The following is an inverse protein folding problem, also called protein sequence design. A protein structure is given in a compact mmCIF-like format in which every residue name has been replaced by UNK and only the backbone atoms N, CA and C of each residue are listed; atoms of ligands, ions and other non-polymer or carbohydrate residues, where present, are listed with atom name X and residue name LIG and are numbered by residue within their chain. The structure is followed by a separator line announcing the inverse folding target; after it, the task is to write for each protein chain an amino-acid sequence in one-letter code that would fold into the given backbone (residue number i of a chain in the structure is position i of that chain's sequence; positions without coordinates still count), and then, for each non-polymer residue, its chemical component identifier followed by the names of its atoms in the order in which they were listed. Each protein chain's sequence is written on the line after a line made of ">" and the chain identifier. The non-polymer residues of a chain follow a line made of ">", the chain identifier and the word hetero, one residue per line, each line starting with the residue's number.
data_IF_326163169048
#
_entry.id   IF_326163169048
#
_cell.length_a   1.000
_cell.length_b   1.000
_cell.length_c   1.000
_cell.angle_alpha   90.00
_cell.angle_beta   90.00
_cell.angle_gamma   90.00
#
_symmetry.space_group_name_H-M   'P 1'
#
loop_
_entity.id
_entity.type
_entity.pdbx_description
1 polymer ?
#
# COMPACT_ATOMS: atom_id res chain seq x y z
N UNK A 1 27.36 33.81 -68.88
CA UNK A 1 27.75 34.71 -69.71
C UNK A 1 27.03 33.29 -71.47
N UNK A 2 25.20 33.67 -71.10
CA UNK A 2 24.56 32.70 -71.88
C UNK A 2 23.07 33.13 -72.15
N UNK A 3 22.85 34.55 -72.24
CA UNK A 3 21.68 35.08 -71.80
C UNK A 3 21.21 36.62 -72.90
N UNK A 4 21.42 36.26 -73.68
CA UNK A 4 21.10 37.40 -74.65
C UNK A 4 19.66 36.85 -75.68
N UNK A 5 19.33 35.65 -75.57
CA UNK A 5 18.23 35.51 -76.49
C UNK A 5 16.60 35.47 -76.06
N UNK A 6 16.45 36.60 -76.82
CA UNK A 6 14.94 37.66 -76.89
C UNK A 6 14.14 36.53 -77.43
N UNK A 7 12.69 35.85 -77.24
CA UNK A 7 11.42 35.05 -78.08
C UNK A 7 11.05 36.33 -78.05
N UNK A 8 10.39 36.21 -79.48
CA UNK A 8 9.33 37.54 -79.63
C UNK A 8 8.46 36.73 -80.03
N UNK A 9 7.46 36.80 -79.34
CA UNK A 9 5.83 36.62 -80.44
C UNK A 9 5.49 37.86 -81.11
N UNK A 10 5.25 37.09 -82.53
CA UNK A 10 4.92 38.33 -82.79
C UNK A 10 3.27 37.50 -83.45
N UNK A 11 2.45 38.44 -82.97
CA UNK A 11 0.76 37.55 -83.37
C UNK A 11 0.17 38.70 -84.20
N UNK A 12 -0.54 38.36 -85.38
CA UNK A 12 -0.72 39.52 -86.27
C UNK A 12 -2.06 39.21 -86.29
N UNK A 13 -3.31 40.16 -86.03
CA UNK A 13 -4.51 40.48 -86.40
C UNK A 13 -4.99 41.64 -87.48
N UNK A 14 -6.35 41.73 -88.33
CA UNK A 14 -6.28 42.72 -89.21
C UNK A 14 -6.21 44.12 -88.63
N UNK A 15 -6.10 44.27 -87.47
CA UNK A 15 -6.00 45.80 -86.84
C UNK A 15 -4.51 46.55 -86.34
N UNK A 16 -3.82 45.42 -86.33
CA UNK A 16 -1.91 45.73 -86.30
C UNK A 16 -1.69 44.49 -85.67
N UNK A 17 0.17 44.49 -85.59
CA UNK A 17 0.79 43.73 -85.10
C UNK A 17 1.11 43.84 -83.74
N UNK A 18 1.18 43.19 -82.79
CA UNK A 18 1.75 43.59 -81.84
C UNK A 18 2.50 42.17 -80.98
N UNK A 19 3.51 42.66 -80.61
CA UNK A 19 5.14 42.33 -80.12
C UNK A 19 5.11 41.87 -78.76
N UNK A 20 5.37 40.93 -78.17
CA UNK A 20 5.15 40.73 -76.51
C UNK A 20 6.58 39.56 -76.50
N UNK A 21 7.08 40.51 -75.83
CA UNK A 21 8.58 39.84 -75.09
C UNK A 21 8.57 38.99 -74.10
N UNK A 22 8.74 37.64 -74.70
CA UNK A 22 8.50 36.85 -73.53
C UNK A 22 10.00 36.24 -72.45
N UNK A 23 9.77 36.60 -72.02
CA UNK A 23 11.25 36.67 -71.07
C UNK A 23 12.01 34.85 -70.37
N UNK A 24 12.77 35.14 -71.27
CA UNK A 24 13.45 33.39 -70.49
C UNK A 24 13.31 33.56 -68.94
N UNK A 25 13.04 34.00 -68.11
CA UNK A 25 12.74 34.32 -66.85
C UNK A 25 11.78 33.68 -66.18
N UNK A 26 10.53 33.59 -66.85
CA UNK A 26 9.30 32.98 -66.44
C UNK A 26 9.21 31.44 -66.62
N UNK A 27 10.37 31.29 -67.56
CA UNK A 27 10.75 29.54 -67.63
C UNK A 27 11.52 29.19 -66.36
N UNK A 28 12.36 30.44 -66.03
CA UNK A 28 13.57 30.41 -64.61
C UNK A 28 12.36 29.96 -62.97
N UNK A 29 11.67 30.85 -63.13
CA UNK A 29 10.73 31.18 -62.28
C UNK A 29 10.14 30.24 -62.11
N UNK A 30 8.98 29.32 -62.92
CA UNK A 30 8.29 28.71 -63.13
C UNK A 30 8.96 27.27 -62.78
N UNK A 31 10.23 26.80 -62.96
CA UNK A 31 10.90 25.84 -62.66
C UNK A 31 11.48 25.78 -61.45
N UNK A 32 11.87 26.49 -60.60
CA UNK A 32 11.74 27.15 -59.10
C UNK A 32 10.81 26.87 -58.44
N UNK A 33 9.62 27.77 -58.88
CA UNK A 33 8.39 27.42 -58.15
C UNK A 33 7.96 25.92 -58.06
N UNK A 34 8.36 25.70 -59.32
CA UNK A 34 7.66 23.76 -59.01
C UNK A 34 8.45 22.90 -58.43
N UNK A 35 10.04 23.25 -58.48
CA UNK A 35 11.00 22.47 -57.24
C UNK A 35 11.10 22.85 -56.11
N UNK A 36 10.28 24.40 -55.64
CA UNK A 36 10.21 24.54 -54.17
C UNK A 36 8.86 23.66 -53.57
N UNK A 37 7.59 23.53 -54.56
CA UNK A 37 6.63 22.98 -54.42
C UNK A 37 6.72 21.43 -54.28
N UNK A 38 7.93 20.74 -54.88
CA UNK A 38 8.20 19.46 -55.04
C UNK A 38 9.17 19.24 -53.20
N UNK A 39 10.36 19.92 -53.20
CA UNK A 39 10.74 20.25 -52.36
C UNK A 39 9.89 20.61 -50.84
N UNK A 40 9.03 21.32 -50.79
CA UNK A 40 7.98 21.21 -49.60
C UNK A 40 6.87 20.24 -49.61
N UNK A 41 6.30 19.31 -50.83
CA UNK A 41 5.85 17.99 -50.57
C UNK A 41 6.68 16.76 -49.70
N UNK A 42 8.36 17.20 -50.13
CA UNK A 42 9.08 15.98 -49.55
C UNK A 42 9.09 16.03 -47.91
N UNK A 43 9.45 17.70 -47.43
CA UNK A 43 9.24 18.23 -46.47
C UNK A 43 8.16 17.78 -45.66
N UNK A 44 7.15 18.01 -46.05
CA UNK A 44 5.77 17.29 -45.55
C UNK A 44 5.81 16.30 -45.58
N UNK A 45 6.12 15.25 -45.90
CA UNK A 45 6.04 13.88 -46.23
C UNK A 45 6.82 13.22 -44.87
N UNK A 46 8.50 13.87 -44.39
CA UNK A 46 9.29 13.42 -44.11
C UNK A 46 8.64 14.10 -42.59
N UNK A 47 8.13 15.09 -42.51
CA UNK A 47 7.72 15.59 -41.41
C UNK A 47 6.27 14.66 -40.67
N UNK A 48 5.71 14.02 -41.26
CA UNK A 48 4.38 13.04 -41.29
C UNK A 48 5.17 11.53 -40.68
N UNK A 49 6.36 11.24 -41.13
CA UNK A 49 6.75 10.26 -40.86
C UNK A 49 7.30 10.19 -39.24
N UNK A 50 8.50 11.30 -39.35
CA UNK A 50 8.87 11.63 -37.67
C UNK A 50 7.60 11.88 -36.88
N UNK A 51 6.35 12.19 -37.20
CA UNK A 51 5.47 12.57 -36.05
C UNK A 51 4.72 11.22 -35.84
N UNK A 52 4.20 10.44 -36.81
CA UNK A 52 3.88 9.27 -36.59
C UNK A 52 4.61 8.41 -35.42
N UNK A 53 5.83 8.67 -35.97
CA UNK A 53 6.58 7.91 -34.99
C UNK A 53 7.20 8.02 -33.57
N UNK A 54 6.76 9.17 -33.59
CA UNK A 54 7.27 10.11 -32.14
C UNK A 54 5.43 9.59 -31.47
N UNK A 55 4.47 9.82 -32.22
CA UNK A 55 2.41 9.26 -31.52
C UNK A 55 2.76 7.96 -31.12
N UNK A 56 3.50 6.77 -31.76
CA UNK A 56 3.24 5.90 -31.55
C UNK A 56 4.25 5.14 -30.32
N UNK A 57 5.49 6.22 -30.24
CA UNK A 57 6.24 5.86 -29.18
C UNK A 57 5.40 6.51 -27.67
N UNK A 58 4.65 7.93 -27.90
CA UNK A 58 4.44 8.51 -26.64
C UNK A 58 2.83 7.49 -26.41
N UNK A 59 2.31 6.32 -27.59
CA UNK A 59 0.50 5.72 -27.00
C UNK A 59 1.72 4.54 -26.29
N UNK A 60 2.63 4.02 -26.67
CA UNK A 60 3.41 3.25 -26.21
C UNK A 60 3.77 3.45 -24.61
N UNK A 61 4.28 4.38 -24.33
CA UNK A 61 4.86 4.85 -23.31
C UNK A 61 3.45 5.11 -22.07
N UNK A 62 2.79 5.87 -22.68
CA UNK A 62 1.57 5.94 -22.10
C UNK A 62 0.70 4.68 -21.74
N UNK A 63 0.78 3.57 -22.21
CA UNK A 63 -0.08 2.14 -21.80
C UNK A 63 0.86 1.32 -21.13
N UNK A 64 2.33 1.64 -21.36
CA UNK A 64 3.01 1.33 -19.87
C UNK A 64 2.87 2.07 -18.71
N UNK A 65 2.92 3.40 -18.50
CA UNK A 65 2.56 4.04 -17.62
C UNK A 65 1.16 3.87 -17.04
N UNK A 66 0.27 3.77 -17.82
CA UNK A 66 -1.38 3.37 -17.48
C UNK A 66 -1.17 2.20 -16.46
N UNK A 67 -0.26 0.90 -17.34
CA UNK A 67 -0.57 -0.60 -16.45
C UNK A 67 0.05 -0.04 -15.41
N UNK A 68 1.39 0.17 -15.18
CA UNK A 68 2.35 0.25 -14.31
C UNK A 68 1.86 0.93 -12.92
N UNK A 69 0.70 1.76 -13.38
CA UNK A 69 0.10 2.85 -12.41
C UNK A 69 -1.07 1.68 -11.59
N UNK A 70 -1.76 0.86 -12.82
CA UNK A 70 -3.17 0.14 -12.46
C UNK A 70 -2.49 -0.91 -11.34
N UNK A 71 -1.70 -1.52 -11.55
CA UNK A 71 -0.72 -2.57 -10.78
C UNK A 71 -0.38 -1.88 -9.95
N UNK A 72 0.22 -0.46 -9.59
CA UNK A 72 0.36 0.34 -8.08
C UNK A 72 -0.39 0.27 -7.66
N UNK A 73 -1.84 0.36 -8.29
CA UNK A 73 -2.96 1.20 -7.77
C UNK A 73 -3.75 -0.42 -6.88
N UNK A 74 -3.88 -1.48 -7.52
CA UNK A 74 -3.90 -2.67 -6.92
C UNK A 74 -3.53 -3.65 -6.07
N UNK A 75 -1.52 -3.35 -5.85
CA UNK A 75 -1.01 -3.70 -4.90
C UNK A 75 -1.03 -2.88 -3.47
N UNK A 76 -1.55 -1.30 -3.48
CA UNK A 76 -1.90 -0.54 -2.68
C UNK A 76 -3.39 -0.72 -1.74
N UNK A 77 -4.49 -0.97 -2.63
CA UNK A 77 -5.23 -1.75 -2.51
C UNK A 77 -5.23 -2.99 -1.67
N UNK A 78 -4.47 -3.74 -1.91
CA UNK A 78 -4.23 -4.89 -1.50
C UNK A 78 -3.71 -4.73 -0.01
N UNK A 79 -2.49 -3.82 0.21
CA UNK A 79 -1.67 -3.69 0.94
C UNK A 79 -2.32 -2.82 2.18
N UNK A 80 -3.75 -2.06 1.63
CA UNK A 80 -4.36 -1.56 2.67
C UNK A 80 -5.12 -2.16 3.06
N UNK A 81 -5.90 -3.23 2.54
CA UNK A 81 -6.57 -4.50 2.94
C UNK A 81 -6.08 -5.02 4.18
N UNK A 82 -4.76 -5.31 3.81
CA UNK A 82 -4.28 -6.38 4.73
C UNK A 82 -3.53 -5.69 5.80
N UNK A 83 -3.20 -4.14 5.76
CA UNK A 83 -3.10 -3.53 6.77
C UNK A 83 -4.57 -3.16 8.16
N UNK A 84 -5.53 -2.72 7.58
CA UNK A 84 -6.68 -2.94 8.26
C UNK A 84 -7.17 -4.41 8.66
N UNK A 85 -6.84 -5.76 8.13
CA UNK A 85 -6.82 -6.72 8.74
C UNK A 85 -5.74 -6.81 10.00
N UNK A 86 -4.59 -6.47 9.95
CA UNK A 86 -3.68 -6.74 10.76
C UNK A 86 -3.81 -5.39 11.89
N UNK A 87 -4.32 -4.76 11.90
CA UNK A 87 -4.84 -3.41 12.66
C UNK A 87 -5.88 -4.39 13.50
N UNK A 88 -6.76 -4.86 12.84
CA UNK A 88 -8.03 -5.50 13.66
C UNK A 88 -7.43 -6.54 14.46
N UNK A 89 -6.74 -7.45 13.78
CA UNK A 89 -5.95 -8.63 14.30
C UNK A 89 -5.00 -8.24 15.57
N UNK A 90 -4.22 -6.85 15.57
CA UNK A 90 -3.77 -6.05 16.62
C UNK A 90 -4.79 -5.96 18.10
N UNK A 91 -5.68 -5.19 17.43
CA UNK A 91 -6.84 -4.59 18.41
C UNK A 91 -7.24 -6.22 19.89
N UNK A 92 -7.78 -6.84 18.96
CA UNK A 92 -8.63 -8.40 19.88
C UNK A 92 -7.57 -8.68 19.88
N UNK A 93 -5.96 -8.42 19.83
CA UNK A 93 -4.64 -9.06 20.54
C UNK A 93 -4.51 -8.71 21.85
N UNK A 94 -4.74 -6.86 21.35
CA UNK A 94 -4.25 -6.35 22.83
C UNK A 94 -5.98 -6.53 23.87
N UNK A 95 -6.94 -6.13 23.75
CA UNK A 95 -7.99 -7.23 24.44
C UNK A 95 -7.65 -8.46 25.09
N UNK A 96 -7.16 -9.43 24.26
CA UNK A 96 -7.03 -10.42 25.15
C UNK A 96 -6.10 -10.64 26.06
N UNK A 97 -4.96 -10.01 25.61
CA UNK A 97 -3.76 -9.47 26.87
C UNK A 97 -4.15 -8.97 28.15
N UNK A 98 -5.09 -7.79 28.06
CA UNK A 98 -6.07 -7.05 29.00
C UNK A 98 -6.40 -8.30 29.97
N UNK A 99 -7.21 -9.53 29.21
CA UNK A 99 -8.05 -10.60 29.94
C UNK A 99 -7.11 -11.41 30.37
N UNK A 100 -5.99 -11.57 29.71
CA UNK A 100 -4.48 -12.45 30.83
C UNK A 100 -3.94 -11.61 31.89
N UNK A 101 -3.40 -10.37 31.54
CA UNK A 101 -3.52 -9.68 32.87
C UNK A 101 -4.63 -9.20 34.38
N UNK A 102 -5.51 -9.47 33.86
CA UNK A 102 -6.56 -9.52 34.24
C UNK A 102 -6.77 -10.88 35.21
N UNK A 103 -6.83 -11.99 34.93
CA UNK A 103 -6.35 -13.25 35.09
C UNK A 103 -5.25 -13.37 36.17
N UNK A 104 -4.15 -12.72 35.50
CA UNK A 104 -3.02 -12.96 36.07
C UNK A 104 -2.73 -12.04 37.57
N UNK A 105 -3.31 -11.25 37.66
CA UNK A 105 -3.61 -9.84 38.59
C UNK A 105 -2.48 -8.85 38.44
N UNK A 106 -2.20 -8.64 37.23
CA UNK A 106 -1.07 -7.42 37.41
C UNK A 106 -1.90 -6.34 36.59
N UNK A 107 -2.38 -5.90 37.74
CA UNK A 107 -2.63 -4.27 37.87
C UNK A 107 -2.24 -3.14 37.67
N UNK A 108 -2.23 -2.46 36.61
CA UNK A 108 -1.44 -1.32 36.23
C UNK A 108 -2.40 -0.33 36.49
N UNK A 109 -2.40 1.03 36.84
CA UNK A 109 -2.74 2.20 36.51
C UNK A 109 -3.52 2.40 35.32
N UNK A 110 -5.04 3.03 34.78
CA UNK A 110 -5.04 3.01 33.78
C UNK A 110 -3.75 4.44 32.82
N UNK A 111 -3.06 5.06 33.28
CA UNK A 111 -2.98 5.74 32.59
C UNK A 111 -1.14 5.46 32.86
N UNK A 112 -1.03 3.92 32.93
CA UNK A 112 0.09 3.12 32.63
C UNK A 112 -0.28 2.12 31.48
N UNK A 113 -1.21 1.83 31.22
CA UNK A 113 -2.07 0.71 30.57
C UNK A 113 -1.47 1.33 28.66
N UNK A 114 -2.36 2.62 28.59
CA UNK A 114 -2.02 3.02 27.45
C UNK A 114 -0.39 3.33 27.03
N UNK A 115 0.24 3.62 28.31
CA UNK A 115 2.12 4.09 27.62
C UNK A 115 3.01 3.19 27.13
N UNK A 116 2.28 1.87 27.80
CA UNK A 116 3.36 0.82 27.88
C UNK A 116 3.22 0.21 26.24
N UNK A 117 4.55 -0.32 26.02
CA UNK A 117 4.67 -1.14 24.83
C UNK A 117 3.88 -2.42 24.64
N UNK A 118 3.05 -2.90 23.83
CA UNK A 118 2.36 -4.01 23.66
C UNK A 118 3.81 -5.84 24.20
N UNK A 119 4.43 -5.54 23.64
CA UNK A 119 5.51 -6.56 23.63
C UNK A 119 6.33 -6.62 25.09
N UNK A 120 6.19 -5.48 25.83
CA UNK A 120 6.59 -5.01 27.42
C UNK A 120 5.49 -5.74 28.20
N UNK A 121 4.31 -5.57 28.13
CA UNK A 121 2.58 -5.91 28.32
C UNK A 121 2.81 -7.18 29.04
N UNK A 122 3.00 -7.89 27.47
CA UNK A 122 3.00 -9.43 27.17
C UNK A 122 4.04 -10.17 28.42
N UNK A 123 5.29 -9.48 28.44
CA UNK A 123 6.10 -10.27 28.74
C UNK A 123 6.42 -10.10 30.55
N UNK A 124 5.43 -9.00 31.10
CA UNK A 124 5.53 -9.10 32.02
C UNK A 124 4.50 -9.76 32.77
N UNK A 125 3.21 -9.68 32.00
CA UNK A 125 2.16 -10.75 32.39
C UNK A 125 2.39 -12.29 32.16
N UNK A 126 3.49 -12.31 31.36
CA UNK A 126 3.65 -13.88 31.10
C UNK A 126 4.75 -14.13 31.95
N UNK A 127 5.39 -13.50 32.80
CA UNK A 127 6.68 -13.86 33.87
C UNK A 127 5.94 -14.00 35.18
N UNK A 128 4.71 -12.76 35.66
CA UNK A 128 3.83 -12.82 36.53
C UNK A 128 3.18 -14.31 36.87
N UNK A 129 2.25 -14.59 35.40
CA UNK A 129 1.75 -15.84 35.34
C UNK A 129 2.50 -17.49 35.67
N UNK A 130 3.61 -17.03 35.07
CA UNK A 130 4.74 -18.15 35.91
C UNK A 130 5.03 -18.27 36.82
N UNK A 131 5.89 -17.35 37.50
CA UNK A 131 5.58 -16.77 38.91
C UNK A 131 4.25 -18.10 39.83
N UNK A 132 3.16 -17.31 39.52
CA UNK A 132 2.03 -17.33 40.15
C UNK A 132 1.77 -18.73 40.18
N UNK A 133 1.76 -20.06 39.11
CA UNK A 133 1.75 -21.17 38.91
C UNK A 133 2.77 -21.79 39.00
N UNK A 134 4.08 -21.80 39.44
CA UNK A 134 5.01 -22.28 40.27
C UNK A 134 4.78 -21.94 41.72
N UNK A 135 4.63 -20.65 42.28
CA UNK A 135 3.74 -21.11 43.55
C UNK A 135 2.38 -21.62 44.00
N UNK A 136 1.70 -21.44 43.32
CA UNK A 136 0.75 -22.47 43.20
C UNK A 136 0.68 -23.72 43.41
N UNK A 137 1.81 -24.27 42.54
CA UNK A 137 2.12 -25.70 42.58
C UNK A 137 2.98 -26.07 43.80
N UNK A 138 3.54 -25.27 44.81
CA UNK A 138 4.35 -25.13 46.18
C UNK A 138 3.42 -25.26 47.14
N UNK A 139 2.71 -24.11 47.46
CA UNK A 139 1.67 -24.18 48.36
C UNK A 139 0.18 -24.72 48.43
N UNK A 140 0.24 -25.36 49.54
CA UNK A 140 -1.15 -25.87 49.51
C UNK A 140 -2.34 -24.72 48.98
N UNK A 141 -3.26 -25.23 48.00
CA UNK A 141 -4.53 -24.28 47.26
C UNK A 141 -5.97 -24.72 46.90
N UNK A 142 -6.54 -24.38 46.75
CA UNK A 142 -7.99 -24.88 46.50
C UNK A 142 -8.19 -26.18 47.26
N UNK A 143 -9.81 -26.37 47.18
CA UNK A 143 -10.24 -27.24 47.67
C UNK A 143 -9.85 -28.82 47.75
N UNK A 144 -9.54 -29.46 48.42
CA UNK A 144 -8.36 -30.77 48.95
C UNK A 144 -9.91 -32.15 48.47
N UNK A 145 -10.74 -31.81 47.93
CA UNK A 145 -11.47 -32.18 47.98
C UNK A 145 -12.53 -32.25 46.43
N UNK A 146 -13.14 -32.93 45.13
CA UNK A 146 -13.58 -33.02 44.18
C UNK A 146 -15.05 -32.48 44.33
N UNK A 147 -15.72 -32.62 45.46
CA UNK A 147 -16.93 -32.24 45.76
C UNK A 147 -16.90 -31.80 47.04
N UNK A 148 -18.18 -30.86 47.40
CA UNK A 148 -18.33 -30.52 48.87
C UNK A 148 -19.22 -30.90 49.84
N UNK A 149 -19.24 -31.58 50.63
CA UNK A 149 -20.37 -32.62 51.20
C UNK A 149 -20.98 -31.84 52.50
N UNK A 150 -19.67 -31.73 53.93
CA UNK A 150 -20.64 -31.05 54.66
C UNK A 150 -18.69 -30.50 55.11
N UNK A 151 -18.80 -29.30 56.22
CA UNK A 151 -18.22 -29.49 57.05
C UNK A 151 -18.49 -30.56 58.54
N UNK A 152 -17.39 -31.84 58.69
CA UNK A 152 -17.09 -32.67 59.58
C UNK A 152 -17.31 -31.80 61.22
N UNK A 153 -16.18 -30.93 61.06
CA UNK A 153 -15.94 -30.45 62.29
C UNK A 153 -15.28 -28.85 62.12
N UNK A 154 -15.61 -28.05 62.35
CA UNK A 154 -15.18 -26.30 62.18
C UNK A 154 -13.62 -26.24 63.24
N UNK A 155 -13.13 -25.11 63.05
CA UNK A 155 -12.17 -24.41 63.85
C UNK A 155 -12.51 -24.15 65.35
N UNK A 156 -12.99 -25.00 65.84
CA UNK A 156 -13.35 -24.98 67.76
C UNK A 156 -12.62 -25.83 68.49
N UNK A 157 -12.65 -25.66 70.11
CA UNK A 157 -12.07 -26.71 70.94
C UNK A 157 -13.13 -27.56 70.77
N UNK A 158 -12.14 -29.00 70.94
CA UNK A 158 -12.47 -30.31 70.56
C UNK A 158 -12.22 -31.27 71.24
N UNK A 159 -12.42 -32.60 71.39
CA UNK A 159 -11.54 -33.73 71.67
C UNK A 159 -10.49 -34.30 70.80
N UNK A 160 -9.45 -33.84 71.14
CA UNK A 160 -8.08 -34.36 69.97
C UNK A 160 -8.16 -36.03 69.91
N UNK A 161 -8.17 -36.09 68.64
CA UNK A 161 -8.52 -37.50 68.17
C UNK A 161 -7.08 -38.44 68.46
N UNK A 162 -6.30 -37.82 68.90
CA UNK A 162 -4.68 -38.94 69.10
C UNK A 162 -4.44 -38.87 70.83
N UNK A 163 -4.70 -37.49 71.30
CA UNK A 163 -4.35 -37.30 72.35
C UNK A 163 -5.78 -37.34 73.74
N UNK A 164 -6.74 -37.20 73.06
CA UNK A 164 -7.49 -37.25 74.18
C UNK A 164 -7.81 -36.21 75.36
N UNK A 165 -7.82 -35.00 74.65
CA UNK A 165 -7.74 -34.04 75.78
C UNK A 165 -8.63 -32.97 74.83
N UNK A 166 -9.10 -31.75 75.34
CA UNK A 166 -9.95 -30.66 75.07
C UNK A 166 -8.84 -29.50 74.89
N UNK A 167 -8.43 -29.33 72.96
CA UNK A 167 -7.94 -28.66 72.25
C UNK A 167 -8.56 -28.18 71.35
N UNK A 168 -8.03 -26.77 71.43
CA UNK A 168 -8.72 -25.72 70.31
C UNK A 168 -7.76 -26.25 68.56
N UNK A 169 -8.23 -26.74 68.15
CA UNK A 169 -7.57 -27.11 66.49
C UNK A 169 -7.40 -25.93 66.03
N UNK A 170 -6.73 -25.73 65.02
CA UNK A 170 -6.31 -24.43 64.13
C UNK A 170 -6.53 -25.47 62.57
N UNK A 171 -7.34 -26.47 62.36
CA UNK A 171 -7.60 -27.00 61.18
C UNK A 171 -8.99 -27.51 60.92
N UNK A 172 -9.59 -27.54 59.31
CA UNK A 172 -11.10 -27.70 59.80
C UNK A 172 -10.95 -29.29 59.14
N UNK A 173 -11.95 -30.08 59.48
CA UNK A 173 -12.49 -31.35 58.84
C UNK A 173 -13.39 -31.78 57.87
N UNK A 174 -13.36 -31.94 56.56
CA UNK A 174 -14.18 -31.74 55.88
C UNK A 174 -14.80 -33.20 55.79
#
# INVERSE_FOLDING_TARGET
>A
MFLDRRLIVMVTDSKGSRYINVHILFRQIGLYALLSVIVSLLFLGVSLLVLNKEIKNIEKQHALITKEFEKKRETNEKLSLQMDEFLDDLQLSGERINDLEEVVGVNRPEEEKEEGNFSSRLDVAGITGLQKSFIMRLIPNDYPLESYRRVSAAFNKRMHPILHVLHNHTGLDL
#
